data_IF_114206840041
#
_entry.id   IF_114206840041
#
_cell.length_a   1.000
_cell.length_b   1.000
_cell.length_c   1.000
_cell.angle_alpha   90.00
_cell.angle_beta   90.00
_cell.angle_gamma   90.00
#
_symmetry.space_group_name_H-M   'P 1'
#
loop_
_entity.id
_entity.type
_entity.pdbx_description
1 polymer ?
#
# COMPACT_ATOMS: atom_id res chain seq x y z
N UNK A 1 13.54 -11.56 8.10
CA UNK A 1 12.50 -11.63 7.49
C UNK A 1 11.65 -10.60 8.03
N UNK A 2 10.68 -9.72 7.28
CA UNK A 2 9.11 -9.10 7.42
C UNK A 2 7.91 -9.99 8.19
N UNK A 3 8.58 -11.40 8.22
CA UNK A 3 7.07 -12.84 7.61
C UNK A 3 7.34 -13.36 6.98
N UNK A 4 8.25 -13.29 6.24
CA UNK A 4 8.35 -14.51 4.60
C UNK A 4 9.24 -15.62 5.08
N UNK A 5 9.21 -17.08 4.89
CA UNK A 5 10.39 -17.86 4.95
C UNK A 5 10.20 -18.14 3.77
N UNK A 6 11.48 -19.24 3.61
CA UNK A 6 11.69 -19.70 2.24
C UNK A 6 13.41 -19.94 2.42
N UNK A 7 14.42 -19.32 2.81
CA UNK A 7 15.84 -19.95 3.15
C UNK A 7 15.80 -19.95 3.98
N UNK A 8 17.17 -21.63 4.19
CA UNK A 8 17.33 -22.08 5.96
C UNK A 8 18.01 -20.97 6.65
N UNK A 9 18.31 -19.95 6.60
CA UNK A 9 19.00 -18.92 6.99
C UNK A 9 18.19 -17.64 7.92
N UNK A 10 16.61 -17.49 7.11
CA UNK A 10 15.72 -16.62 7.04
C UNK A 10 14.63 -16.41 7.87
N UNK A 11 15.06 -16.04 9.59
CA UNK A 11 13.67 -16.50 10.41
C UNK A 11 12.79 -15.18 10.41
N UNK A 12 11.58 -15.27 10.25
CA UNK A 12 10.56 -14.46 9.55
C UNK A 12 9.95 -13.59 11.49
N UNK A 13 10.58 -12.69 11.70
CA UNK A 13 10.21 -11.50 12.86
C UNK A 13 9.37 -10.43 12.42
N UNK A 14 8.81 -9.63 13.61
CA UNK A 14 7.59 -8.54 13.18
C UNK A 14 8.78 -7.52 12.77
N UNK A 15 8.16 -6.45 11.80
CA UNK A 15 8.82 -5.36 11.48
C UNK A 15 8.65 -4.05 12.84
N UNK A 16 9.45 -3.21 13.03
CA UNK A 16 9.65 -2.81 14.26
C UNK A 16 8.80 -1.50 13.57
N UNK A 17 9.14 -1.16 12.49
CA UNK A 17 8.75 -0.18 11.59
C UNK A 17 7.29 -0.16 11.30
N UNK A 18 6.70 -1.16 10.78
CA UNK A 18 4.92 -1.52 10.85
C UNK A 18 4.46 -1.41 12.02
N UNK A 19 4.92 -2.17 13.51
CA UNK A 19 4.25 -2.41 14.81
C UNK A 19 4.02 -0.57 15.50
N UNK A 20 5.04 0.20 14.75
CA UNK A 20 4.74 2.18 15.10
C UNK A 20 3.88 2.09 14.71
N UNK A 21 3.73 2.12 13.36
CA UNK A 21 2.42 2.71 12.49
C UNK A 21 0.99 2.14 12.81
N UNK A 22 0.79 1.23 13.02
CA UNK A 22 -0.60 0.36 14.16
C UNK A 22 -1.48 1.28 15.05
N UNK A 23 -0.62 2.02 15.96
CA UNK A 23 -1.23 3.29 16.55
C UNK A 23 -0.92 4.63 15.82
N UNK A 24 -0.84 4.46 14.80
CA UNK A 24 -0.25 5.85 14.07
C UNK A 24 -1.78 6.28 13.16
N UNK A 25 -2.58 5.40 13.00
CA UNK A 25 -3.46 5.56 11.10
C UNK A 25 -4.56 5.00 12.44
N UNK A 26 -5.79 6.58 11.77
CA UNK A 26 -7.19 6.66 12.70
C UNK A 26 -7.48 6.24 11.34
N UNK A 27 -8.89 5.61 11.50
CA UNK A 27 -9.58 6.05 10.29
C UNK A 27 -10.89 7.35 10.42
N UNK A 28 -10.94 7.67 9.15
CA UNK A 28 -12.05 8.92 9.53
C UNK A 28 -13.49 8.86 8.45
N UNK A 29 -14.06 8.39 9.01
CA UNK A 29 -15.56 8.27 8.37
C UNK A 29 -16.08 9.47 7.09
N UNK A 30 -15.95 10.70 7.75
CA UNK A 30 -15.71 11.74 7.11
C UNK A 30 -14.97 12.64 6.22
N UNK A 31 -13.35 12.05 6.12
CA UNK A 31 -12.66 11.95 5.43
C UNK A 31 -12.23 11.75 3.78
N UNK A 32 -11.81 12.10 3.28
CA UNK A 32 -11.13 11.97 1.61
C UNK A 32 -11.10 10.65 0.71
N UNK A 33 -11.04 10.20 0.11
CA UNK A 33 -10.64 9.02 -0.96
C UNK A 33 -9.20 9.83 -1.10
N UNK A 34 -8.00 8.72 -1.01
CA UNK A 34 -6.68 9.30 -1.07
C UNK A 34 -5.76 8.47 -1.98
N UNK A 35 -5.43 9.28 -3.17
CA UNK A 35 -5.19 8.43 -4.25
C UNK A 35 -3.45 8.47 -4.06
N UNK A 36 -2.67 7.57 -3.72
CA UNK A 36 -1.12 7.73 -3.80
C UNK A 36 -0.14 7.18 -5.08
N UNK A 37 0.22 7.87 -5.79
CA UNK A 37 0.93 7.60 -6.98
C UNK A 37 2.26 7.85 -6.90
N UNK A 38 3.02 6.61 -7.38
CA UNK A 38 4.60 6.58 -7.91
C UNK A 38 5.23 7.69 -9.18
N UNK A 39 6.37 8.05 -8.70
CA UNK A 39 6.94 8.20 -10.11
C UNK A 39 8.75 7.81 -10.16
N UNK A 40 9.06 7.55 -11.73
CA UNK A 40 10.36 6.90 -11.53
C UNK A 40 11.06 7.80 -13.06
N UNK A 41 12.38 7.75 -12.75
CA UNK A 41 13.20 8.69 -13.73
C UNK A 41 12.89 8.40 -15.57
N UNK A 42 12.73 9.40 -16.15
CA UNK A 42 12.32 9.09 -17.21
C UNK A 42 13.58 8.38 -18.29
N UNK A 43 15.19 7.97 -17.68
CA UNK A 43 15.75 6.79 -18.19
C UNK A 43 15.88 6.46 -17.54
N UNK A 44 16.03 4.95 -17.67
CA UNK A 44 16.32 3.93 -16.96
C UNK A 44 18.16 3.86 -16.67
N UNK A 45 18.03 4.12 -14.75
CA UNK A 45 19.82 4.04 -14.62
C UNK A 45 20.02 2.57 -13.86
N UNK A 46 18.78 1.70 -14.00
CA UNK A 46 18.45 0.74 -12.62
C UNK A 46 17.86 -0.51 -13.07
N UNK A 47 17.90 -1.65 -12.65
CA UNK A 47 17.31 -2.58 -13.53
C UNK A 47 16.12 -2.81 -11.58
N UNK A 48 15.20 -2.15 -11.93
CA UNK A 48 13.92 -2.93 -11.28
C UNK A 48 12.76 -3.38 -11.62
N UNK A 49 11.68 -4.21 -10.31
CA UNK A 49 10.83 -4.86 -11.12
C UNK A 49 9.67 -3.12 -11.00
N UNK A 50 9.80 -2.50 -11.77
CA UNK A 50 8.78 -0.97 -11.70
C UNK A 50 8.91 -0.97 -12.93
N UNK A 51 7.75 0.44 -13.58
CA UNK A 51 7.97 0.82 -14.84
C UNK A 51 9.00 1.61 -15.24
N UNK A 52 9.33 1.17 -16.22
CA UNK A 52 10.70 1.63 -17.02
C UNK A 52 10.19 2.49 -17.95
N UNK A 53 11.08 4.17 -18.14
CA UNK A 53 10.93 4.98 -18.92
C UNK A 53 9.38 4.73 -19.76
N UNK A 54 9.17 4.78 -20.96
CA UNK A 54 7.76 4.64 -21.80
C UNK A 54 6.84 4.10 -20.84
N UNK A 55 6.86 3.10 -20.46
CA UNK A 55 6.06 2.31 -19.16
C UNK A 55 5.51 3.30 -18.29
N UNK A 56 5.95 4.59 -17.85
CA UNK A 56 5.27 4.97 -16.62
C UNK A 56 3.88 6.07 -17.47
N UNK A 57 4.24 6.55 -18.72
CA UNK A 57 3.14 6.97 -19.24
C UNK A 57 1.86 6.02 -19.16
N UNK A 58 1.61 4.85 -19.47
CA UNK A 58 0.52 3.80 -19.59
C UNK A 58 0.28 3.85 -18.01
N UNK A 59 0.97 3.74 -16.69
CA UNK A 59 0.60 4.05 -15.76
C UNK A 59 0.39 5.16 -15.06
N UNK A 60 0.76 6.51 -15.87
CA UNK A 60 -0.39 7.75 -15.21
C UNK A 60 -1.54 8.23 -15.83
N UNK A 61 -1.71 7.70 -17.48
CA UNK A 61 -2.87 7.00 -17.75
C UNK A 61 -4.09 6.32 -17.11
N UNK A 62 -3.35 5.26 -16.46
CA UNK A 62 -4.35 4.05 -15.60
C UNK A 62 -4.87 4.95 -14.82
N UNK A 63 -3.98 5.92 -13.75
CA UNK A 63 -4.06 6.88 -12.91
C UNK A 63 -5.46 8.07 -12.63
N UNK A 64 -5.05 8.88 -13.94
CA UNK A 64 -6.44 9.82 -14.93
C UNK A 64 -7.81 9.13 -15.29
N UNK A 65 -7.65 7.62 -15.71
CA UNK A 65 -8.59 6.75 -16.18
C UNK A 65 -9.35 6.20 -15.32
N UNK A 66 -8.81 5.99 -14.03
CA UNK A 66 -9.64 5.43 -12.26
C UNK A 66 -10.66 6.59 -12.01
N UNK A 67 -9.98 7.89 -12.21
CA UNK A 67 -10.43 9.06 -11.89
C UNK A 67 -11.80 9.31 -12.61
N UNK A 68 -11.50 9.26 -13.91
CA UNK A 68 -12.85 9.30 -15.05
C UNK A 68 -13.68 8.23 -14.50
N UNK A 69 -13.52 6.78 -14.32
CA UNK A 69 -14.65 6.18 -13.28
C UNK A 69 -15.06 6.25 -12.30
N UNK A 70 -14.87 7.30 -11.63
CA UNK A 70 -15.34 7.16 -10.10
C UNK A 70 -16.80 8.23 -10.81
N UNK A 71 -17.73 8.12 -9.99
CA UNK A 71 -18.92 8.90 -9.83
C UNK A 71 -18.51 10.00 -9.87
N UNK A 72 -19.23 11.46 -10.24
CA UNK A 72 -18.86 12.78 -9.54
C UNK A 72 -18.37 13.51 -8.01
N UNK A 73 -19.39 12.24 -7.57
CA UNK A 73 -19.23 13.04 -5.85
C UNK A 73 -18.25 12.52 -5.21
N UNK A 74 -17.82 11.27 -5.48
CA UNK A 74 -16.63 10.63 -4.99
C UNK A 74 -15.63 11.41 -5.80
N UNK A 75 -15.31 12.07 -7.05
CA UNK A 75 -14.44 12.37 -8.16
C UNK A 75 -13.73 13.70 -7.26
N UNK A 76 -14.83 14.42 -7.10
CA UNK A 76 -14.69 15.81 -6.19
C UNK A 76 -14.18 15.55 -4.33
N UNK A 77 -13.91 14.53 -4.41
CA UNK A 77 -13.49 14.00 -2.70
C UNK A 77 -12.01 13.61 -2.89
N UNK A 78 -11.77 12.94 -4.58
CA UNK A 78 -10.28 12.32 -4.67
C UNK A 78 -9.47 13.68 -4.23
N UNK A 79 -8.67 13.05 -3.38
CA UNK A 79 -6.87 13.89 -3.07
C UNK A 79 -6.12 13.05 -4.00
N UNK A 80 -5.41 13.54 -4.93
CA UNK A 80 -4.55 12.98 -5.64
C UNK A 80 -2.62 13.73 -4.94
N UNK A 81 -2.04 12.61 -4.19
CA UNK A 81 -1.00 12.82 -3.69
C UNK A 81 0.22 12.54 -5.01
N UNK A 82 0.94 13.39 -5.23
CA UNK A 82 1.55 13.10 -6.58
C UNK A 82 3.46 12.48 -5.72
N UNK A 83 4.09 11.90 -6.41
CA UNK A 83 5.15 11.56 -6.05
C UNK A 83 6.15 13.01 -5.69
N UNK A 84 6.84 12.98 -4.89
CA UNK A 84 7.73 14.22 -4.24
C UNK A 84 8.63 15.23 -5.35
N UNK A 85 8.65 14.17 -6.69
CA UNK A 85 10.01 14.63 -7.56
C UNK A 85 8.88 13.96 -8.41
N UNK A 86 9.23 14.92 -9.50
CA UNK A 86 7.78 14.56 -11.03
C UNK A 86 9.06 14.18 -11.74
N UNK A 87 10.22 14.05 -11.75
CA UNK A 87 11.62 13.52 -13.06
C UNK A 87 11.02 14.06 -14.45
N UNK A 88 10.00 15.19 -14.30
CA UNK A 88 10.03 15.70 -15.98
C UNK A 88 9.04 14.85 -16.63
N UNK A 89 7.63 14.04 -15.83
CA UNK A 89 6.91 13.79 -16.33
C UNK A 89 5.60 14.74 -16.40
N UNK A 90 5.75 15.88 -15.99
CA UNK A 90 4.67 16.68 -15.77
C UNK A 90 3.34 16.09 -15.16
N UNK A 91 3.29 15.18 -14.34
CA UNK A 91 2.36 14.92 -14.03
C UNK A 91 0.89 15.62 -13.16
N UNK A 92 1.49 16.75 -12.30
CA UNK A 92 0.49 17.87 -12.06
C UNK A 92 -0.52 18.06 -13.53
N UNK A 93 0.01 18.66 -14.32
CA UNK A 93 -0.23 19.48 -16.06
C UNK A 93 -1.38 18.25 -16.33
N UNK A 94 -0.48 16.86 -16.93
CA UNK A 94 -0.92 15.76 -17.13
C UNK A 94 -3.05 15.88 -16.76
N UNK A 95 -2.52 15.69 -15.68
CA UNK A 95 -3.73 15.49 -14.30
C UNK A 95 -4.96 16.61 -14.87
N UNK A 96 -4.77 17.94 -14.74
CA UNK A 96 -5.15 19.14 -14.93
C UNK A 96 -5.43 19.59 -16.61
N UNK A 97 -5.24 18.72 -17.59
CA UNK A 97 -5.64 18.48 -18.65
C UNK A 97 -6.57 17.70 -19.29
N UNK A 98 -6.84 17.15 -17.97
CA UNK A 98 -8.12 16.15 -18.16
C UNK A 98 -8.68 16.05 -17.47
N UNK A 99 -8.74 16.15 -16.15
CA UNK A 99 -9.23 16.48 -14.90
C UNK A 99 -9.31 17.92 -14.04
N UNK A 100 -9.37 19.67 -15.05
CA UNK A 100 -8.81 20.53 -14.03
C UNK A 100 -9.51 20.79 -12.43
N UNK A 101 -10.64 20.18 -11.85
CA UNK A 101 -11.18 20.81 -10.70
C UNK A 101 -10.54 19.22 -9.99
N UNK A 102 -9.22 18.34 -10.43
CA UNK A 102 -8.89 17.67 -9.30
C UNK A 102 -8.22 18.12 -8.22
N UNK A 103 -8.29 17.57 -6.99
CA UNK A 103 -7.65 18.17 -5.71
C UNK A 103 -5.99 17.45 -5.22
N UNK A 104 -5.24 18.46 -4.96
CA UNK A 104 -4.26 17.57 -4.80
C UNK A 104 -3.42 17.79 -3.23
N UNK A 105 -2.82 16.52 -2.53
CA UNK A 105 -1.92 17.30 -1.57
C UNK A 105 -1.11 18.10 -1.58
N UNK A 106 -0.88 19.01 -0.78
CA UNK A 106 -0.10 20.06 -0.64
C UNK A 106 1.70 19.36 -0.27
N UNK A 107 2.16 18.24 -0.17
CA UNK A 107 2.81 17.75 0.50
C UNK A 107 3.25 18.49 2.02
N UNK A 108 2.75 19.37 2.18
CA UNK A 108 2.91 20.13 3.81
C UNK A 108 3.02 19.41 4.74
N UNK A 109 2.13 17.75 4.72
CA UNK A 109 2.14 17.03 5.78
C UNK A 109 2.77 15.73 5.63
N UNK A 110 2.80 14.82 6.49
CA UNK A 110 2.99 13.29 6.19
C UNK A 110 2.37 12.85 5.42
N UNK A 111 2.88 11.25 4.82
CA UNK A 111 1.99 10.78 4.39
C UNK A 111 0.93 10.08 5.47
N UNK A 112 1.41 10.06 6.62
CA UNK A 112 0.01 9.28 7.68
C UNK A 112 -0.53 10.56 8.04
N UNK A 113 -0.34 11.74 7.92
CA UNK A 113 -1.30 12.81 8.15
C UNK A 113 -2.56 12.64 7.07
N UNK A 114 -2.04 12.62 6.05
CA UNK A 114 -3.05 12.65 4.46
C UNK A 114 -3.88 11.26 5.11
N UNK A 115 -3.18 10.14 5.37
CA UNK A 115 -3.99 8.80 5.03
C UNK A 115 -5.40 8.86 6.65
N UNK A 116 -4.74 9.57 7.64
CA UNK A 116 -5.60 9.74 8.56
C UNK A 116 -6.73 10.84 8.51
N UNK A 117 -6.41 11.77 7.67
CA UNK A 117 -7.50 12.54 7.08
C UNK A 117 -8.54 12.17 6.15
N UNK A 118 -8.38 10.66 5.82
CA UNK A 118 -8.79 9.73 4.55
C UNK A 118 -10.15 8.57 5.14
N UNK A 119 -10.88 8.25 4.27
CA UNK A 119 -11.91 7.22 4.55
C UNK A 119 -11.69 5.89 3.95
N UNK A 120 -10.56 5.99 2.77
CA UNK A 120 -10.04 5.12 1.78
C UNK A 120 -8.86 5.64 1.25
N UNK A 121 -8.01 4.15 1.06
CA UNK A 121 -6.74 4.44 0.89
C UNK A 121 -6.51 3.97 -0.60
N UNK A 122 -6.31 4.59 -1.71
CA UNK A 122 -5.81 3.80 -3.00
C UNK A 122 -4.17 3.72 -3.39
N UNK A 123 -3.87 2.20 -3.50
CA UNK A 123 -2.94 2.46 -3.79
C UNK A 123 -2.24 1.58 -5.18
N UNK A 124 -1.29 2.38 -5.58
CA UNK A 124 -1.34 2.49 -7.26
C UNK A 124 -0.07 1.37 -7.36
N UNK A 125 1.06 1.10 -6.93
CA UNK A 125 1.91 0.04 -6.91
C UNK A 125 2.16 -0.63 -5.56
N UNK A 126 3.17 -1.58 -6.10
CA UNK A 126 3.71 -2.32 -4.72
C UNK A 126 4.63 -1.69 -3.92
N UNK A 127 4.32 -1.22 -3.10
CA UNK A 127 4.68 -0.17 -2.14
C UNK A 127 5.12 -0.48 -0.98
N UNK A 128 5.58 -0.09 -0.03
CA UNK A 128 5.74 0.08 1.42
C UNK A 128 4.39 1.15 2.27
N UNK A 129 3.90 1.96 1.28
CA UNK A 129 2.48 2.56 2.27
C UNK A 129 1.72 1.74 2.03
N UNK A 130 1.13 0.71 1.43
CA UNK A 130 0.15 -0.27 1.65
C UNK A 130 0.21 -1.39 2.35
N UNK A 131 1.24 -1.57 2.51
CA UNK A 131 1.68 -2.28 3.81
C UNK A 131 1.23 -1.93 4.99
N UNK A 132 1.75 -0.65 5.26
CA UNK A 132 1.67 -0.01 6.57
C UNK A 132 -0.07 0.36 6.81
N UNK A 133 -1.03 0.68 5.64
CA UNK A 133 -2.43 1.08 5.93
C UNK A 133 -2.61 -0.89 6.18
N UNK A 134 -2.32 -1.55 5.46
CA UNK A 134 -2.75 -2.64 5.80
C UNK A 134 -2.25 -2.93 7.25
N UNK A 135 -1.26 -3.08 8.08
CA UNK A 135 -0.82 -3.09 9.20
C UNK A 135 -1.74 -3.03 10.10
N UNK A 136 -2.40 -1.23 9.75
CA UNK A 136 -3.04 -0.61 10.76
C UNK A 136 -4.61 -1.04 10.48
N UNK A 137 -4.77 -1.76 9.55
CA UNK A 137 -6.11 -2.08 9.45
C UNK A 137 -7.16 -1.20 9.13
N UNK A 138 -6.41 -0.07 7.80
CA UNK A 138 -7.37 0.78 7.24
C UNK A 138 -7.69 0.89 6.21
N UNK A 139 -8.88 0.79 5.50
CA UNK A 139 -10.09 0.51 4.42
C UNK A 139 -8.63 1.10 3.17
N UNK A 140 -8.38 -0.29 2.33
CA UNK A 140 -7.69 0.14 1.03
C UNK A 140 -8.05 -0.90 0.13
N UNK A 141 -7.88 0.21 -1.20
CA UNK A 141 -7.94 -0.72 -2.48
C UNK A 141 -6.58 -0.39 -2.99
N UNK A 142 -5.92 -1.37 -3.95
CA UNK A 142 -4.87 -1.34 -4.79
C UNK A 142 -5.43 -1.81 -6.06
N UNK A 143 -4.70 -1.00 -6.89
CA UNK A 143 -4.42 -1.54 -8.21
C UNK A 143 -3.36 -1.00 -9.18
N UNK A 144 -3.04 -1.80 -9.89
CA UNK A 144 -1.75 -1.90 -11.15
C UNK A 144 -2.08 -2.40 -12.00
N UNK A 145 -1.17 -2.39 -13.12
CA UNK A 145 -0.77 -3.09 -14.19
C UNK A 145 0.26 -4.32 -13.63
N UNK A 146 0.16 -5.25 -13.52
CA UNK A 146 1.04 -6.37 -12.85
C UNK A 146 1.71 -6.62 -13.68
N UNK A 147 1.80 -6.59 -15.59
CA UNK A 147 2.79 -7.18 -16.86
C UNK A 147 3.98 -5.67 -16.29
N UNK A 148 3.76 -4.48 -15.55
CA UNK A 148 4.81 -3.54 -15.53
C UNK A 148 5.29 -3.84 -14.11
N UNK A 149 4.85 -4.57 -13.26
CA UNK A 149 5.00 -4.62 -11.35
C UNK A 149 5.35 -6.02 -11.07
N UNK A 150 6.01 -6.70 -12.02
CA UNK A 150 6.11 -8.13 -11.57
C UNK A 150 6.13 -9.00 -10.21
N UNK A 151 5.27 -9.77 -10.41
CA UNK A 151 5.29 -10.41 -8.61
C UNK A 151 6.18 -11.66 -8.98
N UNK A 152 6.93 -12.14 -7.73
CA UNK A 152 7.76 -13.08 -7.57
C UNK A 152 6.23 -14.76 -7.29
N UNK A 153 6.79 -15.38 -8.10
CA UNK A 153 6.28 -16.74 -8.00
C UNK A 153 5.71 -17.17 -6.73
N UNK A 154 6.90 -17.18 -5.57
CA UNK A 154 6.55 -17.54 -4.51
C UNK A 154 5.39 -16.63 -3.63
N UNK A 155 4.93 -15.16 -4.08
CA UNK A 155 4.21 -15.04 -3.50
C UNK A 155 2.84 -14.77 -4.05
N UNK A 156 2.52 -15.00 -5.50
CA UNK A 156 1.31 -14.66 -6.54
C UNK A 156 0.08 -15.65 -6.02
N UNK A 157 0.33 -16.65 -4.74
CA UNK A 157 -0.91 -17.28 -4.28
C UNK A 157 -1.49 -15.86 -3.18
N UNK A 158 -0.51 -15.26 -2.71
CA UNK A 158 -1.29 -13.82 -1.34
C UNK A 158 -2.12 -12.93 -2.44
N UNK A 159 -1.21 -12.67 -3.45
CA UNK A 159 -1.85 -11.51 -4.32
C UNK A 159 -3.12 -11.94 -5.08
N UNK A 160 -3.45 -13.51 -5.37
CA UNK A 160 -4.21 -14.11 -5.52
C UNK A 160 -5.18 -14.21 -4.69
N UNK A 161 -5.57 -13.86 -3.55
CA UNK A 161 -6.43 -14.09 -2.61
C UNK A 161 -6.66 -12.73 -2.62
N UNK A 162 -5.88 -11.47 -2.70
CA UNK A 162 -5.96 -10.25 -2.15
C UNK A 162 -6.99 -9.73 -3.67
N UNK A 163 -6.50 -9.99 -4.89
CA UNK A 163 -7.87 -10.30 -5.85
C UNK A 163 -9.04 -10.84 -5.61
N UNK A 164 -8.86 -12.06 -5.31
CA UNK A 164 -10.40 -12.85 -4.52
C UNK A 164 -11.39 -12.00 -4.17
N UNK A 165 -10.87 -11.19 -3.18
CA UNK A 165 -12.05 -10.73 -2.18
C UNK A 165 -11.83 -9.10 -2.88
N UNK A 166 -11.49 -8.27 -3.90
CA UNK A 166 -11.92 -7.35 -4.67
C UNK A 166 -10.64 -6.28 -3.62
N UNK A 167 -9.52 -6.15 -3.06
CA UNK A 167 -8.69 -5.68 -2.00
C UNK A 167 -7.19 -4.79 -3.57
N UNK A 168 -7.14 -6.11 -4.70
CA UNK A 168 -6.24 -5.72 -5.43
C UNK A 168 -7.04 -6.21 -6.71
N UNK A 169 -6.98 -4.61 -7.74
CA UNK A 169 -7.52 -4.57 -9.50
C UNK A 169 -6.57 -4.49 -10.36
N UNK A 170 -6.98 -5.10 -11.24
CA UNK A 170 -5.52 -5.06 -12.70
C UNK A 170 -6.12 -4.66 -13.42
N UNK A 171 -7.06 -3.68 -13.20
CA UNK A 171 -7.82 -2.26 -14.63
C UNK A 171 -8.00 -1.36 -13.71
N UNK A 172 -8.03 0.24 -13.49
CA UNK A 172 -8.78 1.08 -13.12
C UNK A 172 -10.10 1.05 -13.04
N UNK A 173 -10.72 0.72 -13.84
CA UNK A 173 -11.80 0.66 -14.28
C UNK A 173 -12.29 -0.29 -12.84
N UNK A 174 -11.97 -1.74 -12.77
CA UNK A 174 -12.64 -2.10 -12.03
C UNK A 174 -12.25 -1.94 -10.35
N UNK A 175 -11.27 -1.62 -10.40
CA UNK A 175 -11.20 -0.82 -9.02
C UNK A 175 -11.95 0.39 -8.44
N UNK A 176 -12.58 1.32 -9.48
CA UNK A 176 -13.14 2.54 -9.52
C UNK A 176 -14.66 1.78 -9.25
N UNK A 177 -15.01 0.89 -10.01
CA UNK A 177 -16.66 -0.10 -9.56
C UNK A 177 -16.26 -0.10 -8.26
N UNK A 178 -15.60 -0.97 -7.57
CA UNK A 178 -15.60 -1.06 -6.19
C UNK A 178 -15.61 0.40 -5.77
N UNK A 179 -14.85 1.16 -5.85
CA UNK A 179 -15.12 2.62 -4.46
C UNK A 179 -16.08 2.81 -5.05
N UNK A 180 -16.53 3.00 -5.95
CA UNK A 180 -18.23 3.78 -6.50
C UNK A 180 -19.02 3.12 -5.24
N UNK A 181 -18.91 1.51 -5.43
CA UNK A 181 -19.91 0.60 -4.41
C UNK A 181 -19.46 0.97 -2.70
N UNK A 182 -18.42 1.39 -2.64
CA UNK A 182 -18.35 1.14 -0.67
C UNK A 182 -17.81 2.56 -0.42
N UNK A 183 -17.63 3.46 -1.54
CA UNK A 183 -17.45 4.96 -0.81
C UNK A 183 -18.03 5.60 0.36
N UNK A 184 -19.51 5.15 0.64
CA UNK A 184 -20.18 5.52 1.73
C UNK A 184 -20.12 5.25 3.05
N UNK A 185 -19.05 3.84 3.52
CA UNK A 185 -19.06 2.68 4.25
C UNK A 185 -17.87 1.95 4.13
N UNK A 186 -16.26 2.07 3.66
CA UNK A 186 -15.49 1.85 2.92
C UNK A 186 -14.52 0.66 4.41
N UNK A 187 -15.36 0.81 5.75
CA UNK A 187 -15.02 0.26 6.94
C UNK A 187 -15.70 -1.12 6.75
N UNK A 188 -17.09 -0.67 6.34
CA UNK A 188 -18.03 -1.36 6.65
C UNK A 188 -17.27 -2.82 5.67
N UNK A 189 -17.02 -2.37 4.36
CA UNK A 189 -16.73 -3.21 3.34
C UNK A 189 -15.16 -4.10 3.91
N UNK A 190 -14.72 -3.40 4.40
CA UNK A 190 -12.68 -3.62 4.80
C UNK A 190 -13.27 -4.30 5.80
N UNK A 191 -13.98 -4.76 7.09
CA UNK A 191 -14.12 -5.70 8.27
C UNK A 191 -14.89 -6.63 8.12
N UNK A 192 -15.56 -7.25 6.54
CA UNK A 192 -15.88 -8.83 6.22
C UNK A 192 -15.04 -8.90 6.57
N UNK A 193 -15.67 -10.95 6.77
CA UNK A 193 -14.74 -11.89 7.45
C UNK A 193 -13.56 -12.31 6.13
N UNK A 194 -13.97 -12.48 5.33
CA UNK A 194 -13.40 -13.09 3.76
C UNK A 194 -12.19 -11.84 3.79
N UNK A 195 -12.60 -10.96 3.27
CA UNK A 195 -11.19 -9.31 3.32
C UNK A 195 -9.95 -9.27 4.38
N UNK A 196 -10.53 -9.53 5.77
CA UNK A 196 -9.79 -9.74 6.87
C UNK A 196 -9.02 -10.77 6.65
N UNK A 197 -9.01 -11.44 6.63
CA UNK A 197 -8.93 -13.08 6.30
C UNK A 197 -7.74 -13.15 5.33
N UNK A 198 -7.71 -12.35 3.91
CA UNK A 198 -6.81 -11.90 3.14
C UNK A 198 -6.00 -11.48 3.13
N UNK A 199 -6.68 -10.57 4.10
CA UNK A 199 -5.35 -9.08 4.53
C UNK A 199 -4.47 -9.63 5.53
N UNK A 200 -4.95 -10.23 6.58
CA UNK A 200 -4.32 -11.12 7.77
C UNK A 200 -3.35 -12.23 7.14
N UNK A 201 -3.95 -13.09 6.42
CA UNK A 201 -2.77 -14.17 5.80
C UNK A 201 -1.69 -13.04 4.85
N UNK A 202 -1.97 -12.00 3.92
CA UNK A 202 -1.18 -11.37 3.34
C UNK A 202 0.05 -10.73 4.62
N UNK A 203 -0.44 -9.58 5.41
CA UNK A 203 0.40 -9.36 6.38
C UNK A 203 1.14 -10.51 7.26
N UNK A 204 0.65 -11.50 7.69
CA UNK A 204 1.63 -12.26 8.06
C UNK A 204 2.71 -12.89 7.03
N UNK A 205 2.99 -12.99 6.06
CA UNK A 205 3.65 -13.31 5.09
C UNK A 205 4.52 -11.88 4.79
N UNK A 206 4.22 -10.66 4.84
CA UNK A 206 4.84 -9.68 4.37
C UNK A 206 4.89 -8.34 4.77
N UNK A 207 4.19 -8.72 5.66
CA UNK A 207 3.90 -7.13 6.62
C UNK A 207 3.69 -7.50 8.36
N UNK A 208 4.37 -8.46 8.49
CA UNK A 208 4.34 -9.52 10.31
C UNK A 208 4.49 -7.32 10.96
N UNK A 209 3.22 -8.01 11.90
CA UNK A 209 3.45 -7.53 13.27
C UNK A 209 2.63 -8.04 14.48
N UNK A 210 3.59 -7.72 15.58
CA UNK A 210 3.24 -8.46 16.74
C UNK A 210 3.16 -6.81 18.10
N UNK A 211 2.29 -7.76 18.94
CA UNK A 211 2.65 -6.77 20.38
C UNK A 211 3.91 -7.41 21.26
N UNK A 212 3.80 -7.80 20.65
CA UNK A 212 4.84 -8.83 21.54
C UNK A 212 6.59 -8.61 20.81
N UNK A 213 6.64 -7.49 20.02
CA UNK A 213 7.36 -7.51 18.75
C UNK A 213 8.97 -7.51 19.17
N UNK A 214 8.97 -6.43 20.58
CA UNK A 214 10.58 -6.29 20.89
C UNK A 214 11.07 -7.38 21.72
N UNK A 215 9.77 -8.14 22.61
CA UNK A 215 9.95 -9.61 22.91
C UNK A 215 10.82 -10.16 22.14
N UNK A 216 9.85 -10.64 21.11
CA UNK A 216 10.33 -11.39 20.02
C UNK A 216 11.76 -11.12 19.92
N UNK A 217 12.23 -9.85 19.18
CA UNK A 217 13.18 -9.47 19.22
C UNK A 217 14.52 -9.85 19.87
N UNK A 218 14.49 -9.17 21.15
CA UNK A 218 15.03 -10.02 22.10
C UNK A 218 15.50 -11.17 22.37
N UNK A 219 14.18 -12.13 21.93
CA UNK A 219 14.51 -13.41 22.33
C UNK A 219 15.24 -14.17 21.35
N UNK A 220 14.99 -13.58 19.70
CA UNK A 220 16.04 -14.08 18.58
C UNK A 220 17.39 -13.62 18.68
N UNK A 221 17.45 -11.97 19.23
CA UNK A 221 19.18 -11.81 19.04
C UNK A 221 19.66 -11.92 20.04
N UNK A 222 19.42 -12.80 21.60
CA UNK A 222 20.17 -12.87 22.22
C UNK A 222 19.58 -14.42 22.93
N UNK A 223 19.33 -15.13 22.02
CA UNK A 223 19.29 -16.39 22.08
C UNK A 223 20.68 -17.65 21.97
N UNK A 224 21.82 -16.37 21.02
CA UNK A 224 23.38 -17.32 21.42
C UNK A 224 23.72 -16.43 22.72
N UNK A 225 23.58 -15.76 23.18
CA UNK A 225 24.30 -15.45 24.97
C UNK A 225 24.01 -16.50 25.73
N UNK A 226 23.24 -17.46 25.89
CA UNK A 226 22.82 -18.06 27.00
C UNK A 226 24.19 -19.10 26.63
N UNK A 227 25.03 -19.14 27.23
CA UNK A 227 26.06 -20.12 27.87
C UNK A 227 25.01 -21.27 28.58
N UNK A 228 25.33 -22.52 28.81
CA UNK A 228 24.78 -23.72 29.41
C UNK A 228 24.46 -23.38 31.00
N UNK A 229 24.79 -22.11 31.43
CA UNK A 229 24.61 -22.56 32.95
C UNK A 229 23.42 -20.54 33.29
N UNK A 230 22.52 -20.40 31.96
CA UNK A 230 21.83 -19.43 31.86
C UNK A 230 22.17 -17.76 32.49
N UNK A 231 23.38 -17.07 32.46
CA UNK A 231 23.83 -15.87 32.27
C UNK A 231 24.22 -15.57 31.35
N UNK A 232 23.37 -13.93 31.38
CA UNK A 232 24.04 -12.97 29.96
C UNK A 232 25.23 -12.51 30.43
N UNK A 233 26.19 -12.45 29.32
CA UNK A 233 27.67 -12.13 29.13
C UNK A 233 27.17 -10.18 28.71
N UNK A 234 27.84 -9.92 29.23
CA UNK A 234 27.95 -7.90 29.20
C UNK A 234 28.55 -8.23 28.29
#
# INVERSE_FOLDING_TARGET
>A
SWGWTGAERVKPLPSPKLNHVVNRLAHDPGGRVLLVQAATPRYSYWLHSVPVAAQLEDYLEDQIRFAECLSPVIRDELLVRLYPYDYGWCQKQRWLDRLPGIKYDSHVHTMYVSIRKSRLFIGTYNATTFLETFSANFPTVLFWNCKQWEIRISAQPYFDKLRSVGILHETPESAAHLVNEIYRDPMSWWLQPEIQEAKNQFCNRFARTSDKWLQEWKEDLFASDKDADGDYKL
#
